data_IF_774116392066
#
_entry.id   IF_774116392066
#
_cell.length_a   1.000
_cell.length_b   1.000
_cell.length_c   1.000
_cell.angle_alpha   90.00
_cell.angle_beta   90.00
_cell.angle_gamma   90.00
#
_symmetry.space_group_name_H-M   'P 1'
#
loop_
_entity.id
_entity.type
_entity.pdbx_description
1 polymer ?
#
# COMPACT_ATOMS: atom_id res chain seq x y z
N UNK A 1 0.94 10.91 8.20
CA UNK A 1 1.38 9.73 7.51
C UNK A 1 3.09 10.03 7.50
N UNK A 2 3.77 11.28 8.36
CA UNK A 2 5.18 11.41 8.66
C UNK A 2 5.54 10.18 9.66
N UNK A 3 4.79 9.76 10.62
CA UNK A 3 5.35 8.39 12.07
C UNK A 3 5.88 7.54 11.37
N UNK A 4 5.37 6.69 10.00
CA UNK A 4 5.92 5.67 9.25
C UNK A 4 7.49 5.97 8.86
N UNK A 5 7.46 7.08 7.56
CA UNK A 5 8.59 7.41 7.03
C UNK A 5 9.97 8.20 8.14
N UNK A 6 9.32 7.86 8.80
CA UNK A 6 10.48 7.77 10.04
C UNK A 6 11.57 7.12 10.55
N UNK A 7 10.45 6.26 10.31
CA UNK A 7 11.07 4.92 11.02
C UNK A 7 12.02 4.04 9.63
N UNK A 8 12.46 4.63 8.82
CA UNK A 8 12.94 4.25 7.39
C UNK A 8 14.14 4.26 7.43
N UNK A 9 14.98 3.62 6.72
CA UNK A 9 16.26 3.98 7.20
C UNK A 9 16.61 4.24 5.71
N UNK A 10 17.86 4.71 5.07
CA UNK A 10 18.15 5.81 4.65
C UNK A 10 17.89 5.24 3.17
N UNK A 11 18.28 3.84 2.97
CA UNK A 11 18.20 2.90 1.29
C UNK A 11 16.60 2.81 1.54
N UNK A 12 15.93 2.41 2.79
CA UNK A 12 14.81 1.77 2.70
C UNK A 12 13.47 3.48 1.66
N UNK A 13 14.20 4.78 2.61
CA UNK A 13 13.13 5.71 2.03
C UNK A 13 13.69 6.38 0.39
N UNK A 14 15.17 6.16 0.00
CA UNK A 14 14.97 5.77 -1.35
C UNK A 14 13.96 5.32 -2.36
N UNK A 15 13.99 3.90 -1.59
CA UNK A 15 13.20 2.89 -2.29
C UNK A 15 11.49 3.61 -1.91
N UNK A 16 11.39 3.77 -0.88
CA UNK A 16 9.59 4.71 -0.93
C UNK A 16 9.37 5.69 -1.79
N UNK A 17 10.82 6.53 -2.02
CA UNK A 17 10.72 7.73 -2.92
C UNK A 17 9.79 7.34 -4.56
N UNK A 18 10.68 6.20 -4.51
CA UNK A 18 10.60 5.75 -6.13
C UNK A 18 9.18 5.08 -6.36
N UNK A 19 8.56 4.54 -5.25
CA UNK A 19 7.58 3.51 -5.77
C UNK A 19 6.18 4.15 -5.12
N UNK A 20 6.28 5.73 -4.37
CA UNK A 20 5.81 6.40 -3.66
C UNK A 20 4.88 7.10 -4.46
N UNK A 21 3.80 7.35 -4.25
CA UNK A 21 2.07 8.31 -5.30
C UNK A 21 1.79 8.98 -3.94
N UNK A 22 1.20 10.32 -4.79
CA UNK A 22 0.03 10.69 -4.09
C UNK A 22 -1.11 9.86 -3.60
N UNK A 23 -0.94 9.98 -2.14
CA UNK A 23 -2.28 9.08 -1.93
C UNK A 23 -3.47 9.31 -2.87
N UNK A 24 -3.83 7.87 -3.25
CA UNK A 24 -5.44 8.10 -4.19
C UNK A 24 -6.42 6.79 -3.59
N UNK A 25 -7.97 7.00 -3.74
CA UNK A 25 -8.73 5.93 -3.54
C UNK A 25 -8.64 5.19 -4.79
N UNK A 26 -8.35 3.55 -4.34
CA UNK A 26 -8.81 2.48 -5.52
C UNK A 26 -9.69 1.77 -5.03
N UNK A 27 -10.67 1.12 -6.06
CA UNK A 27 -11.52 0.25 -5.77
C UNK A 27 -11.06 -1.18 -5.68
N UNK A 28 -11.91 -1.44 -4.39
CA UNK A 28 -11.67 -3.12 -4.13
C UNK A 28 -13.58 -3.85 -4.35
N UNK A 29 -13.21 -5.01 -4.80
CA UNK A 29 -14.22 -4.96 -5.71
C UNK A 29 -15.54 -6.07 -5.05
N UNK A 30 -14.26 -6.45 -3.79
CA UNK A 30 -14.98 -7.44 -2.86
C UNK A 30 -15.71 -6.90 -1.32
N UNK A 31 -15.01 -5.96 -0.96
CA UNK A 31 -15.38 -5.53 0.09
C UNK A 31 -15.28 -4.23 0.29
N UNK A 32 -14.57 -3.46 -0.59
CA UNK A 32 -14.60 -2.30 -0.58
C UNK A 32 -15.65 -0.90 -0.56
N UNK A 33 -16.51 -1.57 -1.39
CA UNK A 33 -17.68 -1.23 -2.02
C UNK A 33 -18.35 0.22 -1.25
N UNK A 34 -18.42 -0.64 0.06
CA UNK A 34 -18.87 0.70 1.06
C UNK A 34 -18.08 1.63 1.39
N UNK A 35 -17.07 1.63 1.50
CA UNK A 35 -16.21 2.45 1.18
C UNK A 35 -15.22 3.48 0.82
N UNK A 36 -15.98 3.48 -0.99
CA UNK A 36 -15.38 3.90 -1.57
C UNK A 36 -13.80 3.27 -2.24
N UNK A 37 -13.66 2.41 -1.83
CA UNK A 37 -12.00 1.82 -1.84
C UNK A 37 -11.05 2.51 -1.14
N UNK A 38 -10.06 1.97 -0.92
CA UNK A 38 -8.70 1.63 -0.05
C UNK A 38 -7.77 3.10 -0.38
N UNK A 39 -7.13 3.40 0.24
CA UNK A 39 -5.74 4.83 0.04
C UNK A 39 -4.44 3.84 -0.38
N UNK A 40 -4.51 3.90 -1.89
CA UNK A 40 -3.08 3.52 -2.18
C UNK A 40 -2.22 4.75 -2.25
N UNK A 41 -0.93 4.10 -1.79
CA UNK A 41 0.06 5.22 -1.21
C UNK A 41 1.61 4.50 -2.14
N UNK A 42 1.09 3.21 -2.30
CA UNK A 42 2.90 3.20 -3.51
C UNK A 42 2.26 2.57 -4.59
N UNK A 43 3.34 2.33 -6.00
CA UNK A 43 3.09 1.30 -6.77
C UNK A 43 4.57 0.49 -7.19
N UNK A 44 5.08 -0.90 -7.02
CA UNK A 44 5.89 -1.42 -8.13
C UNK A 44 5.60 -2.71 -8.38
N UNK A 45 5.71 -2.37 -9.66
CA UNK A 45 5.52 -3.75 -10.60
C UNK A 45 3.82 -3.84 -10.68
N UNK A 46 3.41 -5.01 -10.61
CA UNK A 46 2.09 -5.30 -10.32
C UNK A 46 1.53 -5.29 -9.34
N UNK A 47 2.35 -4.48 -8.39
CA UNK A 47 1.68 -4.56 -6.86
C UNK A 47 1.48 -3.02 -6.01
N UNK A 48 0.42 -3.57 -5.52
CA UNK A 48 0.36 -1.47 -4.89
C UNK A 48 0.19 -1.67 -3.14
N UNK A 49 1.08 -0.92 -2.05
CA UNK A 49 0.76 -0.75 -0.77
C UNK A 49 -0.19 0.13 -0.56
N UNK A 50 -1.85 -0.20 -0.11
CA UNK A 50 -2.93 0.49 0.07
C UNK A 50 -2.64 0.43 1.56
N UNK A 51 -3.60 1.35 2.35
CA UNK A 51 -3.96 1.29 3.90
C UNK A 51 -5.41 1.20 4.31
N UNK A 52 -5.57 0.40 5.02
CA UNK A 52 -6.79 -0.28 5.73
C UNK A 52 -7.33 0.45 6.55
N UNK A 53 -8.52 1.55 6.15
CA UNK A 53 -8.77 2.62 7.19
C UNK A 53 -9.84 2.01 8.38
N UNK A 54 -10.42 0.69 8.22
CA UNK A 54 -11.19 0.12 8.84
C UNK A 54 -10.17 -0.89 10.26
N UNK A 55 -9.26 -1.08 9.52
CA UNK A 55 -8.39 -2.19 10.30
C UNK A 55 -7.07 -1.27 10.74
N UNK A 56 -7.04 0.17 10.80
CA UNK A 56 -6.10 0.61 10.87
C UNK A 56 -4.38 0.48 10.27
N UNK A 57 -4.00 -0.66 8.87
CA UNK A 57 -2.56 -0.61 8.96
C UNK A 57 -3.07 -0.93 7.64
N UNK A 58 -1.26 -0.79 7.20
CA UNK A 58 -1.06 -1.12 5.73
C UNK A 58 -0.94 -2.74 5.33
N UNK A 59 -1.36 -2.69 3.88
CA UNK A 59 -1.39 -4.27 2.51
C UNK A 59 -0.85 -4.30 2.08
N UNK A 60 -0.43 -5.02 1.16
CA UNK A 60 0.30 -5.38 -0.12
C UNK A 60 -0.92 -6.43 -0.79
N UNK A 61 -1.41 -5.96 -1.90
CA UNK A 61 -1.82 -7.17 -2.97
C UNK A 61 -1.68 -6.30 -4.32
N UNK A 62 -1.60 -7.48 -5.18
CA UNK A 62 -1.50 -7.49 -6.58
C UNK A 62 -2.74 -6.39 -7.33
N UNK A 63 -2.30 -5.80 -8.51
CA UNK A 63 -3.55 -5.13 -9.40
C UNK A 63 -2.90 -5.57 -10.50
N UNK A 64 -4.42 -5.69 -11.51
CA UNK A 64 -4.03 -6.06 -13.11
C UNK A 64 -4.51 -4.89 -14.12
N UNK A 65 -5.48 -3.80 -13.30
CA UNK A 65 -5.88 -2.89 -13.67
C UNK A 65 -5.46 -1.37 -12.79
N UNK A 66 -5.08 -0.30 -13.34
CA UNK A 66 -4.96 0.76 -12.62
C UNK A 66 -5.84 1.23 -12.04
N UNK A 67 -6.07 1.69 -10.63
CA UNK A 67 -7.50 2.15 -9.79
C UNK A 67 -8.12 0.94 -9.16
N UNK A 68 -7.87 -0.82 -9.34
CA UNK A 68 -8.47 -1.94 -8.66
C UNK A 68 -7.54 -2.44 -7.90
N UNK A 69 -8.05 -2.87 -6.53
CA UNK A 69 -7.32 -3.53 -6.00
C UNK A 69 -7.90 -5.62 -6.35
N UNK A 70 -7.04 -6.27 -6.45
CA UNK A 70 -7.21 -7.26 -6.56
C UNK A 70 -8.24 -8.09 -5.38
N UNK A 71 -7.47 -8.24 -4.58
CA UNK A 71 -7.44 -9.04 -3.26
C UNK A 71 -7.42 -8.31 -2.01
N UNK A 72 -8.45 -8.18 -1.36
CA UNK A 72 -8.60 -7.72 0.09
C UNK A 72 -7.52 -8.44 1.08
N UNK A 73 -6.72 -7.68 1.96
CA UNK A 73 -6.18 -8.57 3.16
C UNK A 73 -6.25 -7.93 4.39
N UNK A 74 -5.49 -8.38 5.43
CA UNK A 74 -5.68 -8.14 6.88
C UNK A 74 -4.48 -8.12 7.18
N UNK A 75 -3.47 -7.71 6.74
CA UNK A 75 -1.88 -7.81 7.47
C UNK A 75 -2.02 -7.03 8.75
N UNK A 76 -2.20 -5.49 9.12
CA UNK A 76 -2.17 -4.47 9.55
C UNK A 76 -0.94 -4.19 9.48
N UNK A 77 0.03 -4.40 8.55
CA UNK A 77 1.49 -3.71 8.68
C UNK A 77 1.48 -2.42 9.17
N UNK A 78 3.06 -1.49 9.91
CA UNK A 78 3.39 -0.74 9.33
C UNK A 78 4.11 -0.48 8.45
N UNK A 79 4.03 0.69 8.09
CA UNK A 79 4.24 1.39 6.85
C UNK A 79 6.09 0.96 6.27
N UNK A 80 6.64 0.73 7.02
CA UNK A 80 7.94 0.28 7.13
C UNK A 80 8.25 -1.02 6.78
N UNK A 81 7.20 -2.18 7.50
CA UNK A 81 7.17 -3.47 7.55
C UNK A 81 6.69 -4.00 5.62
N UNK A 82 5.40 -2.78 5.47
CA UNK A 82 5.20 -3.11 3.90
C UNK A 82 5.99 -2.80 3.29
N UNK A 83 6.86 -1.38 2.98
CA UNK A 83 8.30 -1.25 2.27
C UNK A 83 9.15 -2.40 2.24
N UNK A 84 9.67 -3.09 3.23
CA UNK A 84 10.52 -3.94 2.83
C UNK A 84 9.77 -5.19 2.57
N UNK A 85 8.32 -5.37 2.85
CA UNK A 85 7.99 -6.50 2.09
C UNK A 85 8.23 -6.16 0.60
N UNK A 86 7.24 -5.45 0.27
CA UNK A 86 7.31 -5.09 -1.41
C UNK A 86 9.15 -5.03 -2.39
N UNK A 87 10.00 -4.53 -1.28
CA UNK A 87 11.01 -4.51 -1.67
C UNK A 87 11.99 -5.68 -2.04
N UNK A 88 11.31 -7.12 -1.42
CA UNK A 88 11.39 -8.27 -1.59
C UNK A 88 10.91 -9.21 -2.91
N UNK A 89 9.64 -8.60 -3.19
CA UNK A 89 8.84 -9.37 -4.18
C UNK A 89 8.98 -9.13 -5.08
N UNK A 90 9.06 -10.11 -5.52
CA UNK A 90 9.66 -10.63 -7.04
C UNK A 90 8.90 -9.40 -8.20
#
# INVERSE_FOLDING_TARGET
MEAGVSKLSVEDREFWKAISIKPAKWKELQYGAEGNGFWVVAIKDSNVIWYNDIEEGFNISTFTQYGEIAKYYTEQDELQWSIRKIKKAP
#
